data_IF_548004890538
#
_entry.id   IF_548004890538
#
_cell.length_a   1.000
_cell.length_b   1.000
_cell.length_c   1.000
_cell.angle_alpha   90.00
_cell.angle_beta   90.00
_cell.angle_gamma   90.00
#
_symmetry.space_group_name_H-M   'P 1'
#
loop_
_entity.id
_entity.type
_entity.pdbx_description
1 polymer ?
#
# COMPACT_ATOMS: atom_id res chain seq x y z
N UNK A 1 -20.82 59.33 8.49
CA UNK A 1 -21.11 58.15 8.99
C UNK A 1 -20.60 57.94 10.17
N UNK A 2 -20.42 58.10 11.52
CA UNK A 2 -19.86 57.61 12.60
C UNK A 2 -20.03 56.33 12.84
N UNK A 3 -19.34 55.23 13.25
CA UNK A 3 -19.23 54.01 13.45
C UNK A 3 -19.88 53.41 15.28
N UNK A 4 -20.27 53.10 15.63
CA UNK A 4 -20.18 53.26 17.16
C UNK A 4 -19.02 51.83 17.42
N UNK A 5 -17.86 52.22 18.52
CA UNK A 5 -16.70 51.82 18.49
C UNK A 5 -17.25 50.25 19.79
N UNK A 6 -18.63 50.39 20.29
CA UNK A 6 -19.30 49.06 21.19
C UNK A 6 -20.13 48.47 20.22
N UNK A 7 -20.81 48.88 19.52
CA UNK A 7 -21.65 47.88 18.81
C UNK A 7 -21.78 47.74 17.02
N UNK A 8 -20.67 48.24 16.58
CA UNK A 8 -20.57 48.91 14.97
C UNK A 8 -21.56 49.16 14.53
N UNK A 9 -22.51 49.79 15.09
CA UNK A 9 -23.92 50.06 14.53
C UNK A 9 -23.42 51.66 13.69
N UNK A 10 -23.90 51.64 12.43
CA UNK A 10 -23.92 53.05 11.67
C UNK A 10 -24.94 53.99 12.29
N UNK A 11 -24.41 55.04 12.68
CA UNK A 11 -25.32 56.20 12.57
C UNK A 11 -25.10 57.47 11.95
N UNK A 12 -26.09 58.24 12.20
CA UNK A 12 -26.06 60.06 11.56
C UNK A 12 -26.25 60.74 12.80
N UNK A 13 -25.59 61.55 12.93
CA UNK A 13 -25.34 62.29 14.29
C UNK A 13 -24.01 62.97 14.67
N UNK A 14 -24.61 63.48 16.48
CA UNK A 14 -23.00 63.70 16.94
C UNK A 14 -22.30 62.90 17.64
N UNK A 15 -21.37 62.30 17.64
CA UNK A 15 -20.97 61.18 18.79
C UNK A 15 -21.28 61.22 19.87
N UNK A 16 -21.11 63.02 20.58
CA UNK A 16 -21.68 63.13 22.10
C UNK A 16 -22.79 62.53 22.71
N UNK A 17 -23.74 62.70 21.62
CA UNK A 17 -25.01 62.37 22.23
C UNK A 17 -25.40 60.83 22.44
N UNK A 18 -24.09 60.27 22.07
CA UNK A 18 -24.23 58.45 22.75
C UNK A 18 -24.86 57.99 21.57
N UNK A 19 -24.50 56.48 21.45
CA UNK A 19 -25.09 55.38 20.67
C UNK A 19 -26.30 54.90 21.36
N UNK A 20 -27.35 55.03 20.25
CA UNK A 20 -28.60 55.33 20.94
C UNK A 20 -28.86 53.63 20.80
N UNK A 21 -28.29 52.57 20.22
CA UNK A 21 -28.52 50.77 20.40
C UNK A 21 -27.92 50.71 22.27
N UNK A 22 -26.49 51.03 22.08
CA UNK A 22 -25.30 50.62 23.29
C UNK A 22 -25.51 51.78 24.34
N UNK A 23 -25.79 52.82 24.33
CA UNK A 23 -25.34 54.08 25.38
C UNK A 23 -24.01 55.03 25.28
N UNK A 24 -23.15 53.88 24.64
CA UNK A 24 -21.47 54.27 24.75
C UNK A 24 -21.13 55.81 24.15
N UNK A 25 -20.87 56.96 25.00
CA UNK A 25 -20.56 57.78 24.37
C UNK A 25 -19.07 57.84 23.74
N UNK A 26 -18.43 58.38 22.87
CA UNK A 26 -17.66 58.67 22.35
C UNK A 26 -16.50 59.40 23.09
N UNK A 27 -15.35 58.59 23.37
CA UNK A 27 -14.63 58.82 24.93
C UNK A 27 -13.19 59.91 23.35
N UNK A 28 -13.82 61.49 23.15
CA UNK A 28 -12.33 62.03 22.07
C UNK A 28 -12.75 61.78 20.97
N UNK A 29 -12.19 62.40 20.31
CA UNK A 29 -11.32 62.48 18.60
C UNK A 29 -10.75 61.43 19.29
N UNK A 30 -10.12 60.42 17.66
CA UNK A 30 -8.98 59.48 17.73
C UNK A 30 -7.74 59.90 18.24
N UNK A 31 -6.81 59.89 18.78
CA UNK A 31 -5.93 60.46 19.20
C UNK A 31 -5.33 60.38 18.22
N UNK A 32 -4.39 61.68 18.17
CA UNK A 32 -3.39 61.93 16.95
C UNK A 32 -2.49 60.40 16.28
N UNK A 33 -2.55 60.03 15.30
CA UNK A 33 -1.64 59.45 15.18
C UNK A 33 -0.69 59.82 15.48
N UNK A 34 0.59 59.18 16.10
CA UNK A 34 2.24 59.44 16.52
C UNK A 34 2.81 59.40 15.18
N UNK A 35 3.48 60.12 15.35
CA UNK A 35 4.16 60.94 14.02
C UNK A 35 5.41 59.61 13.74
N UNK A 36 5.40 58.65 14.60
CA UNK A 36 6.25 57.59 14.58
C UNK A 36 5.66 56.47 15.07
N UNK A 37 4.85 55.47 13.83
CA UNK A 37 4.73 54.33 14.46
C UNK A 37 5.71 52.91 14.25
N UNK A 38 6.11 52.70 15.63
CA UNK A 38 6.83 51.07 15.27
C UNK A 38 6.48 50.35 14.77
N UNK A 39 7.27 49.86 13.57
CA UNK A 39 7.22 48.74 12.66
C UNK A 39 6.87 47.63 13.51
N UNK A 40 5.50 47.24 12.59
CA UNK A 40 4.93 45.65 13.32
C UNK A 40 5.75 44.54 12.96
N UNK A 41 6.10 43.75 13.63
CA UNK A 41 6.99 42.17 13.50
C UNK A 41 5.97 41.39 13.56
N UNK A 42 4.56 41.34 14.25
CA UNK A 42 3.36 40.08 14.89
C UNK A 42 3.22 39.55 13.71
N UNK A 43 3.31 39.69 12.11
CA UNK A 43 3.12 38.99 11.28
C UNK A 43 4.35 38.05 10.50
N UNK A 44 5.11 38.20 10.41
CA UNK A 44 6.46 38.05 9.84
C UNK A 44 6.81 37.17 11.11
N UNK A 45 6.31 37.05 12.18
CA UNK A 45 6.97 36.35 12.93
C UNK A 45 5.64 35.46 13.06
N UNK A 46 4.25 35.37 12.79
CA UNK A 46 3.59 34.18 12.48
C UNK A 46 4.05 33.31 11.46
N UNK A 47 4.21 34.12 10.30
CA UNK A 47 4.75 33.09 9.24
C UNK A 47 5.76 32.44 9.03
N UNK A 48 6.78 32.78 9.80
CA UNK A 48 8.45 32.47 10.70
C UNK A 48 7.97 31.28 11.77
N UNK A 49 7.03 31.31 12.59
CA UNK A 49 6.91 30.63 13.47
C UNK A 49 5.78 29.33 12.68
N UNK A 50 5.00 29.69 11.94
CA UNK A 50 4.34 28.60 11.21
C UNK A 50 5.45 27.69 10.06
N UNK A 51 6.62 28.36 9.74
CA UNK A 51 6.66 27.17 8.44
C UNK A 51 7.72 26.61 9.78
N UNK A 52 8.71 27.29 10.42
CA UNK A 52 9.49 26.46 11.51
C UNK A 52 8.73 25.15 12.08
N UNK A 53 7.50 25.50 12.43
CA UNK A 53 6.84 24.22 13.26
C UNK A 53 6.55 23.40 12.44
N UNK A 54 6.24 23.64 11.22
CA UNK A 54 6.23 22.11 10.22
C UNK A 54 7.50 21.69 9.71
N UNK A 55 8.54 22.61 10.06
CA UNK A 55 9.76 21.64 9.52
C UNK A 55 9.84 21.00 11.08
N UNK A 56 9.93 21.06 12.07
CA UNK A 56 9.90 20.67 13.20
C UNK A 56 9.02 19.18 13.32
N UNK A 57 7.95 19.30 13.07
CA UNK A 57 7.03 18.18 12.84
C UNK A 57 7.35 17.17 12.05
N UNK A 58 7.77 17.73 10.93
CA UNK A 58 8.36 17.33 9.93
C UNK A 58 9.52 16.34 10.11
N UNK A 59 10.52 16.78 10.90
CA UNK A 59 12.03 16.05 11.79
C UNK A 59 11.92 15.31 12.85
N UNK A 60 10.60 15.70 13.48
CA UNK A 60 10.51 14.90 14.74
C UNK A 60 10.02 13.90 13.89
N UNK A 61 8.96 13.90 13.41
CA UNK A 61 8.21 12.06 12.67
C UNK A 61 9.19 11.58 12.02
N UNK A 62 10.13 12.01 11.02
CA UNK A 62 11.09 11.35 10.93
C UNK A 62 12.46 10.43 12.09
N UNK A 63 12.31 11.23 13.20
CA UNK A 63 13.11 10.80 13.87
C UNK A 63 12.25 9.70 14.59
N UNK A 64 11.38 9.68 14.56
CA UNK A 64 10.63 8.69 15.08
C UNK A 64 10.41 7.59 14.44
N UNK A 65 10.10 7.79 13.79
CA UNK A 65 10.23 6.31 12.61
C UNK A 65 11.58 5.83 12.68
N UNK A 66 12.51 6.85 12.17
CA UNK A 66 14.10 5.68 12.68
C UNK A 66 13.82 5.00 14.11
N UNK A 67 13.12 5.82 14.65
CA UNK A 67 13.40 4.71 15.90
C UNK A 67 12.82 2.83 16.05
N UNK A 68 11.61 3.37 15.27
CA UNK A 68 10.76 2.28 14.94
C UNK A 68 11.83 1.46 14.17
N UNK A 69 12.36 1.66 13.47
CA UNK A 69 12.99 0.96 12.52
C UNK A 69 14.04 -0.04 13.07
N UNK A 70 14.48 -0.24 14.08
CA UNK A 70 14.97 -0.90 15.27
C UNK A 70 16.56 -1.41 14.90
N UNK A 71 16.76 -0.73 13.71
CA UNK A 71 18.60 -0.83 13.27
C UNK A 71 19.15 0.79 13.62
N UNK A 72 19.34 0.91 14.53
CA UNK A 72 20.45 2.31 14.83
C UNK A 72 21.37 2.52 14.19
N UNK A 73 21.58 2.45 12.97
CA UNK A 73 22.53 2.42 12.11
C UNK A 73 22.13 3.56 11.54
N UNK A 74 23.55 5.00 12.17
CA UNK A 74 23.29 6.15 11.29
C UNK A 74 23.52 6.08 9.92
N UNK A 75 22.93 5.40 9.05
CA UNK A 75 22.96 5.63 7.28
C UNK A 75 22.26 5.82 6.57
N UNK A 76 22.67 6.57 5.28
CA UNK A 76 21.85 7.36 4.10
C UNK A 76 20.42 6.80 3.75
N UNK A 77 20.27 5.59 3.71
CA UNK A 77 19.40 5.24 3.46
C UNK A 77 18.72 4.33 4.72
N UNK A 78 19.15 3.92 5.84
CA UNK A 78 18.16 4.17 6.85
C UNK A 78 17.00 5.24 7.25
N UNK A 79 17.91 6.57 6.85
CA UNK A 79 17.23 7.97 7.32
C UNK A 79 16.34 8.19 6.13
N UNK A 80 16.42 7.92 4.86
CA UNK A 80 15.60 8.10 3.74
C UNK A 80 14.55 7.39 4.11
N UNK A 81 14.53 6.30 4.41
CA UNK A 81 13.55 5.47 4.56
C UNK A 81 12.62 5.48 5.74
N UNK A 82 13.36 5.77 6.54
CA UNK A 82 12.52 6.93 7.89
C UNK A 82 11.85 7.98 7.47
N UNK A 83 12.39 8.90 6.71
CA UNK A 83 11.47 10.02 6.00
C UNK A 83 10.49 9.70 5.36
N UNK A 84 10.75 8.72 4.12
CA UNK A 84 9.50 8.14 3.38
C UNK A 84 8.29 7.74 4.46
N UNK A 85 9.10 7.03 5.32
CA UNK A 85 7.84 6.41 6.34
C UNK A 85 7.18 7.47 6.96
N UNK A 86 7.42 8.47 7.56
CA UNK A 86 7.21 9.76 8.19
C UNK A 86 6.38 10.35 6.54
N UNK A 87 6.38 10.57 6.06
CA UNK A 87 6.06 11.48 4.56
C UNK A 87 4.58 10.62 4.28
N UNK A 88 4.48 9.08 4.13
CA UNK A 88 3.20 8.39 3.91
C UNK A 88 2.68 9.03 5.55
N UNK A 89 2.92 8.77 5.97
CA UNK A 89 1.88 8.90 7.92
C UNK A 89 1.46 10.48 7.64
N UNK A 90 2.28 11.15 7.39
CA UNK A 90 1.85 12.64 7.51
C UNK A 90 1.06 13.35 6.40
N UNK A 91 1.18 12.37 5.31
CA UNK A 91 0.23 13.01 3.76
C UNK A 91 -1.11 13.26 3.91
N UNK A 92 -1.96 12.84 5.10
CA UNK A 92 -3.23 13.31 5.14
C UNK A 92 -3.89 14.44 5.84
N UNK A 93 -2.24 14.65 7.14
CA UNK A 93 -2.52 15.73 7.92
C UNK A 93 -1.71 17.02 7.68
N UNK A 94 -0.44 16.59 6.98
CA UNK A 94 0.46 17.95 6.98
C UNK A 94 -0.12 18.53 5.51
N UNK A 95 0.15 17.20 4.21
CA UNK A 95 -0.01 18.13 3.13
C UNK A 95 -0.95 19.32 2.89
N UNK A 96 -2.38 19.21 3.37
CA UNK A 96 -3.54 20.08 3.77
C UNK A 96 -3.23 20.96 4.18
N UNK A 97 -2.61 21.05 5.60
CA UNK A 97 -2.16 22.20 6.11
C UNK A 97 -0.67 23.01 5.76
N UNK A 98 -0.01 22.60 5.04
CA UNK A 98 1.32 22.92 4.15
C UNK A 98 0.73 23.84 3.26
N UNK A 99 -0.30 23.35 2.13
CA UNK A 99 -0.69 24.23 1.63
C UNK A 99 -1.58 25.50 1.91
N UNK A 100 -2.40 25.28 3.25
CA UNK A 100 -2.80 26.22 3.62
C UNK A 100 -1.97 27.42 4.49
N UNK A 101 -0.99 27.06 5.03
CA UNK A 101 0.03 27.46 5.63
C UNK A 101 0.96 28.27 4.35
N UNK A 102 1.28 27.88 3.37
CA UNK A 102 2.06 28.49 2.32
C UNK A 102 0.93 29.57 1.65
N UNK A 103 -0.66 29.29 1.68
CA UNK A 103 -1.04 30.25 0.42
C UNK A 103 -1.39 31.17 1.45
N UNK A 104 -1.56 31.11 3.20
CA UNK A 104 -2.09 32.29 4.33
C UNK A 104 -0.18 33.34 4.12
N UNK A 105 0.74 32.42 4.43
CA UNK A 105 1.61 32.97 4.56
C UNK A 105 2.15 33.71 3.12
N UNK A 106 1.73 33.43 1.91
CA UNK A 106 2.33 33.80 0.96
C UNK A 106 1.24 35.31 0.75
N UNK A 107 -0.42 35.53 1.02
CA UNK A 107 -0.68 36.58 1.11
C UNK A 107 -0.60 37.32 2.33
N UNK A 108 0.52 37.20 3.44
CA UNK A 108 0.70 37.79 4.41
C UNK A 108 2.01 38.62 3.97
N UNK A 109 2.87 37.70 3.70
CA UNK A 109 4.17 38.21 2.84
C UNK A 109 4.12 39.21 1.81
N UNK A 110 2.78 39.36 0.71
CA UNK A 110 2.49 40.39 -0.27
C UNK A 110 2.12 41.30 0.69
N UNK A 111 1.24 41.03 1.61
CA UNK A 111 0.89 42.54 2.17
C UNK A 111 2.17 43.28 2.79
N UNK A 112 3.24 42.53 3.63
CA UNK A 112 4.20 43.03 4.43
C UNK A 112 4.89 43.96 2.58
N UNK A 113 5.47 42.69 1.79
CA UNK A 113 5.72 43.62 0.82
C UNK A 113 5.68 44.94 0.09
N UNK A 114 3.90 45.17 0.34
CA UNK A 114 3.06 46.26 -0.44
C UNK A 114 3.64 47.51 0.87
N UNK A 115 3.61 47.24 1.98
CA UNK A 115 3.60 48.13 2.89
C UNK A 115 4.93 47.98 4.07
N UNK A 116 5.92 48.25 3.45
CA UNK A 116 7.56 47.51 3.83
C UNK A 116 7.72 48.93 5.04
N UNK A 117 7.06 50.00 4.70
CA UNK A 117 7.60 51.32 6.05
C UNK A 117 6.54 50.69 7.22
N UNK A 118 5.74 49.87 7.35
CA UNK A 118 4.83 49.86 7.73
C UNK A 118 5.12 48.57 8.87
N UNK A 119 5.52 47.53 8.01
CA UNK A 119 5.94 46.38 8.78
C UNK A 119 7.43 45.72 8.59
N UNK A 120 7.96 45.55 9.48
CA UNK A 120 8.98 44.79 9.73
C UNK A 120 9.19 43.74 10.09
N UNK A 121 10.44 42.65 9.26
CA UNK A 121 10.69 41.07 9.54
C UNK A 121 10.28 40.60 8.29
N UNK A 122 10.77 40.92 6.97
CA UNK A 122 10.73 40.19 5.81
C UNK A 122 11.40 39.32 5.57
N UNK A 123 12.78 38.69 6.29
CA UNK A 123 13.44 38.07 6.03
C UNK A 123 12.54 36.78 6.93
N UNK A 124 12.22 36.80 8.27
CA UNK A 124 12.01 36.40 8.73
C UNK A 124 10.42 35.12 8.32
N UNK A 125 9.70 36.37 7.39
CA UNK A 125 8.96 35.79 6.89
C UNK A 125 9.15 34.83 5.61
N UNK A 126 9.89 35.33 4.82
CA UNK A 126 10.53 34.92 3.87
C UNK A 126 11.20 33.47 4.06
N UNK A 127 12.00 33.42 5.39
CA UNK A 127 12.55 31.79 6.02
C UNK A 127 11.22 30.89 6.15
N UNK A 128 10.37 31.73 7.16
CA UNK A 128 9.09 30.54 7.30
C UNK A 128 8.36 30.48 5.77
N UNK A 129 8.37 30.85 4.68
CA UNK A 129 7.67 30.40 3.45
C UNK A 129 8.96 29.50 2.71
N UNK A 130 9.98 29.82 2.82
CA UNK A 130 10.50 28.37 2.52
C UNK A 130 10.78 27.63 3.38
N UNK A 131 10.64 27.58 4.53
CA UNK A 131 10.30 26.34 4.94
C UNK A 131 9.31 25.50 4.95
N UNK A 132 8.24 26.22 4.72
CA UNK A 132 6.95 25.71 4.46
C UNK A 132 6.98 25.29 3.09
N UNK A 133 7.74 25.80 1.91
CA UNK A 133 7.81 25.20 0.92
C UNK A 133 8.50 23.71 0.48
N UNK A 134 9.82 24.22 1.35
CA UNK A 134 10.65 23.10 1.71
C UNK A 134 10.18 21.62 1.97
N UNK A 135 9.38 21.89 2.86
CA UNK A 135 8.07 20.52 3.76
C UNK A 135 7.43 19.81 2.45
N UNK A 136 6.90 20.89 1.44
CA UNK A 136 5.78 20.39 0.49
C UNK A 136 6.66 19.72 -0.51
N UNK A 137 7.55 19.87 -1.06
CA UNK A 137 8.61 19.78 -1.89
C UNK A 137 9.24 18.10 -1.57
N UNK A 138 9.83 18.19 -0.52
CA UNK A 138 9.94 16.74 0.35
C UNK A 138 9.16 15.96 0.52
N UNK A 139 8.12 16.25 0.55
CA UNK A 139 6.94 15.16 1.20
C UNK A 139 6.42 14.67 -0.44
N UNK A 140 6.44 15.54 -1.45
CA UNK A 140 6.12 15.45 -2.84
C UNK A 140 7.37 14.30 -3.26
N UNK A 141 8.40 14.60 -2.99
CA UNK A 141 9.56 14.01 -3.75
C UNK A 141 9.18 12.51 -2.71
N UNK A 142 9.51 12.29 -2.17
CA UNK A 142 8.85 11.12 -1.32
C UNK A 142 8.08 10.21 -1.97
N UNK A 143 7.15 10.61 -1.99
CA UNK A 143 5.93 10.34 -2.44
C UNK A 143 5.70 9.72 -3.48
N UNK A 144 6.49 10.61 -4.76
CA UNK A 144 6.08 10.55 -6.23
C UNK A 144 7.38 9.34 -6.47
N UNK A 145 8.93 9.37 -5.81
CA UNK A 145 9.87 8.30 -5.93
C UNK A 145 9.53 6.79 -5.38
N UNK A 146 8.10 6.72 -4.56
CA UNK A 146 7.48 5.94 -3.82
C UNK A 146 7.14 5.40 -3.61
N UNK A 147 5.57 5.75 -4.89
CA UNK A 147 4.56 5.28 -5.47
C UNK A 147 5.06 3.99 -6.16
N UNK A 148 5.48 3.79 -6.84
CA UNK A 148 5.64 2.72 -8.27
C UNK A 148 6.22 1.30 -7.39
N UNK A 149 7.17 1.63 -6.60
CA UNK A 149 7.71 0.27 -5.67
C UNK A 149 6.71 -0.01 -4.65
N UNK A 150 5.70 0.83 -3.95
CA UNK A 150 4.24 0.80 -3.26
C UNK A 150 3.49 -0.52 -3.86
N UNK A 151 2.87 0.02 -5.44
CA UNK A 151 2.03 -0.20 -6.08
C UNK A 151 2.85 -1.83 -6.42
N UNK A 152 3.93 -1.75 -6.72
CA UNK A 152 4.44 -3.48 -6.86
C UNK A 152 4.25 -4.39 -5.55
N UNK A 153 5.05 -3.48 -4.57
CA UNK A 153 4.57 -4.32 -3.13
C UNK A 153 3.28 -4.66 -2.61
N UNK A 154 2.16 -3.94 -3.27
CA UNK A 154 1.25 -4.19 -2.84
C UNK A 154 0.46 -5.36 -3.91
N UNK A 155 0.72 -5.52 -5.05
CA UNK A 155 0.57 -6.93 -5.85
C UNK A 155 1.37 -7.79 -5.75
N UNK A 156 2.57 -7.87 -4.90
CA UNK A 156 3.26 -8.82 -4.20
C UNK A 156 2.22 -9.54 -3.60
N UNK A 157 2.08 -8.56 -2.48
CA UNK A 157 1.08 -8.87 -1.16
C UNK A 157 -0.28 -9.61 -1.37
N UNK A 158 -0.75 -8.98 -2.62
CA UNK A 158 -2.36 -9.80 -3.59
C UNK A 158 -1.77 -11.34 -3.51
N UNK A 159 -0.62 -11.54 -4.36
CA UNK A 159 -0.50 -12.93 -4.80
C UNK A 159 0.45 -13.83 -3.74
N UNK A 160 1.11 -13.45 -3.17
CA UNK A 160 1.18 -14.63 -2.06
C UNK A 160 0.06 -14.43 -1.53
N UNK A 161 -1.13 -13.66 -0.85
CA UNK A 161 -2.02 -13.96 0.05
C UNK A 161 -3.42 -15.00 -1.10
N UNK A 162 -3.34 -15.25 -2.54
CA UNK A 162 -3.96 -15.98 -3.36
C UNK A 162 -2.89 -17.35 -3.46
N UNK A 163 -1.67 -17.27 -3.50
CA UNK A 163 -0.33 -18.38 -3.00
C UNK A 163 -0.87 -19.04 -1.60
N UNK A 164 -1.19 -18.24 -0.90
CA UNK A 164 -0.83 -18.82 0.73
C UNK A 164 -2.42 -19.71 0.57
N UNK A 165 -3.45 -18.96 0.26
CA UNK A 165 -4.96 -19.68 0.39
C UNK A 165 -4.48 -21.16 -0.97
N UNK A 166 -4.16 -21.20 -1.57
CA UNK A 166 -4.00 -22.65 -2.31
C UNK A 166 -2.67 -23.19 -1.58
N UNK A 167 -2.00 -23.25 -0.93
CA UNK A 167 -1.49 -23.79 -0.27
C UNK A 167 -1.97 -24.73 0.68
N UNK A 168 -2.80 -23.31 1.44
CA UNK A 168 -3.47 -24.45 2.48
C UNK A 168 -4.85 -25.12 2.35
N UNK A 169 -5.19 -24.96 0.65
CA UNK A 169 -6.27 -26.07 -0.34
C UNK A 169 -5.13 -27.32 -0.58
N UNK A 170 -4.02 -27.39 -0.91
CA UNK A 170 -3.03 -28.56 -1.09
C UNK A 170 -3.04 -29.04 0.31
N UNK A 171 -2.61 -28.08 0.95
CA UNK A 171 -2.45 -29.14 2.72
C UNK A 171 -3.63 -30.19 2.48
N UNK A 172 -4.65 -29.98 2.63
CA UNK A 172 -5.75 -30.12 2.87
C UNK A 172 -6.45 -31.54 2.23
N UNK A 173 -5.81 -31.32 0.83
CA UNK A 173 -6.01 -32.15 -0.07
C UNK A 173 -5.22 -33.75 0.07
N UNK A 174 -3.51 -33.05 0.14
CA UNK A 174 -2.79 -33.98 0.39
C UNK A 174 -3.49 -34.82 1.93
N UNK A 175 -3.68 -33.90 3.17
CA UNK A 175 -4.02 -34.71 4.38
C UNK A 175 -5.23 -35.72 4.00
N UNK A 176 -6.17 -35.14 3.46
CA UNK A 176 -7.36 -36.08 2.72
C UNK A 176 -6.84 -37.36 1.42
N UNK A 177 -5.72 -37.03 0.98
CA UNK A 177 -5.14 -38.25 0.60
C UNK A 177 -4.44 -39.34 1.18
N UNK A 178 -3.93 -38.77 2.28
CA UNK A 178 -3.05 -39.59 3.35
C UNK A 178 -4.59 -40.66 4.31
N UNK A 179 -5.16 -40.09 4.53
CA UNK A 179 -6.64 -40.31 5.41
C UNK A 179 -7.46 -41.15 4.46
N UNK A 180 -7.66 -40.94 3.09
CA UNK A 180 -9.06 -41.66 2.23
C UNK A 180 -8.05 -42.53 1.28
N UNK A 181 -6.62 -42.51 1.10
CA UNK A 181 -6.26 -43.20 0.15
C UNK A 181 -6.56 -42.78 -1.12
N UNK A 182 -7.46 -41.97 -1.49
CA UNK A 182 -7.77 -40.90 -2.82
C UNK A 182 -8.23 -39.18 -2.52
N UNK A 183 -8.11 -39.39 -3.74
CA UNK A 183 -8.97 -37.52 -3.55
C UNK A 183 -9.40 -37.33 -3.83
N UNK A 184 -10.37 -36.20 -3.19
CA UNK A 184 -12.16 -35.82 -2.86
C UNK A 184 -12.95 -35.82 -4.42
N UNK A 185 -14.19 -36.34 -4.31
CA UNK A 185 -14.69 -36.06 -5.63
C UNK A 185 -15.34 -34.57 -5.59
N UNK A 186 -15.29 -33.67 -4.56
CA UNK A 186 -15.89 -32.69 -4.49
C UNK A 186 -15.23 -31.71 -3.25
N UNK A 187 -15.45 -30.32 -3.53
CA UNK A 187 -14.39 -29.25 -2.54
C UNK A 187 -15.16 -29.51 -0.80
N UNK A 188 -16.27 -29.72 -1.29
CA UNK A 188 -16.98 -29.99 -0.01
C UNK A 188 -16.49 -31.54 1.10
N UNK A 189 -16.42 -32.33 0.50
CA UNK A 189 -15.73 -33.38 0.94
C UNK A 189 -14.75 -33.19 1.96
N UNK A 190 -13.24 -32.01 1.53
CA UNK A 190 -12.47 -31.50 2.22
C UNK A 190 -12.93 -31.00 3.74
N UNK A 191 -13.88 -30.27 3.51
CA UNK A 191 -14.95 -29.49 4.77
C UNK A 191 -15.32 -31.28 5.63
N UNK A 192 -16.08 -31.51 5.08
CA UNK A 192 -16.96 -32.96 5.65
C UNK A 192 -15.87 -33.40 6.89
N UNK A 193 -14.43 -34.42 5.49
CA UNK A 193 -13.67 -34.79 6.37
C UNK A 193 -12.46 -34.92 6.80
N UNK A 194 -11.95 -33.76 7.16
CA UNK A 194 -10.81 -33.02 7.31
C UNK A 194 -11.60 -32.10 9.14
N UNK A 195 -10.89 -32.17 10.05
CA UNK A 195 -10.92 -31.63 11.40
C UNK A 195 -10.26 -30.36 11.39
N UNK A 196 -11.09 -29.27 11.19
CA UNK A 196 -10.40 -27.80 10.36
C UNK A 196 -10.40 -26.87 12.24
N UNK A 197 -9.40 -27.62 12.76
CA UNK A 197 -9.77 -26.27 14.41
C UNK A 197 -9.67 -25.24 14.09
N UNK A 198 -9.12 -24.52 12.99
CA UNK A 198 -8.78 -22.91 12.76
C UNK A 198 -9.73 -22.16 12.10
N UNK A 199 -10.60 -22.80 11.14
CA UNK A 199 -11.00 -22.21 10.81
C UNK A 199 -10.46 -21.65 9.08
N UNK A 200 -9.38 -22.62 9.09
CA UNK A 200 -8.31 -22.27 7.94
C UNK A 200 -8.95 -22.69 6.47
N UNK A 201 -9.18 -23.75 6.50
CA UNK A 201 -9.92 -24.94 5.82
C UNK A 201 -11.05 -24.34 5.00
N UNK A 202 -11.84 -24.14 5.70
CA UNK A 202 -13.18 -23.14 5.41
C UNK A 202 -13.31 -22.24 4.87
N UNK A 203 -12.29 -21.38 5.46
CA UNK A 203 -12.04 -19.94 4.83
C UNK A 203 -11.16 -20.18 3.61
N UNK A 204 -10.51 -20.80 3.24
CA UNK A 204 -10.03 -21.08 1.72
C UNK A 204 -10.84 -21.29 0.90
N UNK A 205 -11.35 -22.44 1.31
CA UNK A 205 -12.57 -22.94 0.61
C UNK A 205 -13.79 -22.11 0.29
N UNK A 206 -14.13 -20.99 0.98
CA UNK A 206 -15.00 -20.07 0.55
C UNK A 206 -15.16 -19.66 -0.60
N UNK A 207 -13.93 -19.28 -0.95
CA UNK A 207 -13.42 -18.52 -2.26
C UNK A 207 -13.30 -19.45 -4.06
N UNK A 208 -13.37 -21.00 -3.11
CA UNK A 208 -13.08 -21.46 -4.26
C UNK A 208 -14.90 -21.81 -4.92
N UNK A 209 -14.85 -21.86 -6.11
CA UNK A 209 -15.78 -22.61 -6.64
C UNK A 209 -15.93 -23.90 -7.07
N UNK A 210 -16.69 -24.71 -6.05
CA UNK A 210 -16.81 -26.16 -6.00
C UNK A 210 -16.65 -26.80 -7.42
N UNK A 211 -16.99 -26.37 -8.70
CA UNK A 211 -17.99 -26.60 -9.52
C UNK A 211 -15.92 -26.35 -10.37
N UNK A 212 -15.59 -25.56 -10.19
CA UNK A 212 -13.79 -25.62 -10.79
C UNK A 212 -13.04 -27.09 -10.60
N UNK A 213 -13.05 -27.55 -9.42
CA UNK A 213 -12.29 -28.73 -9.24
C UNK A 213 -12.20 -29.58 -9.65
N UNK A 214 -11.27 -30.34 -10.68
CA UNK A 214 -11.53 -31.24 -11.32
C UNK A 214 -10.78 -32.67 -11.51
N UNK A 215 -10.56 -33.50 -10.40
CA UNK A 215 -10.02 -34.41 -10.15
C UNK A 215 -9.42 -35.18 -11.74
N UNK A 216 -8.26 -35.35 -12.03
CA UNK A 216 -8.07 -36.21 -13.60
C UNK A 216 -6.78 -37.29 -12.78
N UNK A 217 -7.50 -38.32 -12.95
CA UNK A 217 -6.51 -39.73 -13.15
C UNK A 217 -5.92 -39.60 -15.35
N UNK A 218 -4.89 -38.86 -14.97
CA UNK A 218 -4.25 -39.68 -15.84
C UNK A 218 -3.42 -40.55 -15.61
N UNK A 219 -3.71 -41.57 -16.73
CA UNK A 219 -3.38 -42.78 -17.13
C UNK A 219 -2.02 -42.54 -17.85
N UNK A 220 -0.57 -42.96 -16.87
CA UNK A 220 0.47 -42.97 -17.50
C UNK A 220 0.39 -44.11 -18.54
N UNK A 221 0.29 -43.55 -20.07
CA UNK A 221 -0.21 -44.76 -21.15
C UNK A 221 1.72 -45.05 -21.20
N UNK A 222 1.97 -45.87 -20.71
CA UNK A 222 3.54 -46.47 -21.03
C UNK A 222 3.01 -46.04 -22.57
N UNK A 223 4.23 -45.83 -22.97
CA UNK A 223 4.38 -45.85 -24.25
C UNK A 223 4.56 -47.15 -25.01
N UNK A 224 3.49 -47.34 -25.55
CA UNK A 224 3.20 -48.93 -26.82
C UNK A 224 4.61 -48.71 -27.66
N UNK A 225 5.45 -47.33 -28.00
CA UNK A 225 6.94 -47.17 -28.29
C UNK A 225 7.79 -48.43 -28.19
N UNK A 226 7.72 -49.48 -28.91
CA UNK A 226 9.13 -50.57 -28.33
C UNK A 226 9.86 -49.76 -27.61
N UNK A 227 10.83 -50.35 -26.75
CA UNK A 227 11.81 -49.73 -25.98
C UNK A 227 12.57 -49.64 -27.14
N UNK A 228 13.34 -48.55 -27.28
CA UNK A 228 14.57 -48.09 -27.71
C UNK A 228 15.87 -49.31 -26.88
N UNK A 229 16.27 -49.98 -27.94
CA UNK A 229 17.58 -50.91 -27.58
C UNK A 229 18.57 -49.56 -27.00
N UNK A 230 18.69 -49.46 -25.81
CA UNK A 230 19.85 -48.77 -25.47
C UNK A 230 20.85 -49.40 -25.21
N UNK A 231 21.82 -48.62 -26.43
CA UNK A 231 23.21 -49.25 -26.85
C UNK A 231 24.56 -47.95 -25.34
N UNK A 232 24.62 -48.84 -24.57
CA UNK A 232 25.66 -48.50 -23.76
C UNK A 232 25.60 -49.32 -22.33
N UNK A 233 27.16 -49.81 -22.22
CA UNK A 233 27.61 -50.43 -21.35
C UNK A 233 27.13 -49.91 -19.69
N UNK A 234 27.26 -48.84 -19.62
CA UNK A 234 27.32 -48.17 -18.51
C UNK A 234 25.45 -48.02 -17.59
N UNK A 235 24.23 -48.54 -18.71
CA UNK A 235 23.06 -48.60 -18.26
C UNK A 235 22.99 -49.80 -17.74
N UNK A 236 23.84 -51.08 -17.88
CA UNK A 236 23.59 -52.45 -17.91
C UNK A 236 23.18 -52.92 -16.54
N UNK A 237 23.90 -52.04 -15.57
CA UNK A 237 24.40 -52.64 -14.10
C UNK A 237 22.85 -52.13 -13.63
N UNK A 238 22.04 -51.61 -13.92
CA UNK A 238 20.94 -50.56 -13.33
C UNK A 238 19.49 -51.78 -13.88
N UNK A 239 19.70 -52.47 -14.75
CA UNK A 239 18.71 -52.96 -15.22
C UNK A 239 19.08 -54.85 -14.88
N UNK A 240 18.18 -54.83 -13.72
CA UNK A 240 18.11 -56.33 -13.59
C UNK A 240 18.72 -57.32 -12.90
N UNK A 241 18.52 -57.73 -11.85
CA UNK A 241 18.21 -59.84 -11.63
C UNK A 241 17.12 -59.82 -10.47
N UNK A 242 15.54 -59.91 -10.79
CA UNK A 242 15.11 -60.79 -10.53
C UNK A 242 13.53 -60.99 -11.38
N UNK A 243 14.08 -62.57 -11.51
CA UNK A 243 13.20 -63.15 -12.91
C UNK A 243 11.92 -62.86 -12.88
N UNK A 244 11.37 -63.21 -11.54
CA UNK A 244 9.40 -63.31 -11.38
C UNK A 244 8.91 -62.21 -11.03
N UNK A 245 9.16 -60.67 -12.11
CA UNK A 245 8.02 -59.75 -11.66
C UNK A 245 8.40 -58.89 -12.50
N UNK A 246 8.34 -59.08 -13.65
CA UNK A 246 8.47 -58.28 -15.08
C UNK A 246 7.15 -58.40 -16.18
N UNK A 247 6.11 -58.34 -15.36
CA UNK A 247 4.94 -57.95 -15.64
C UNK A 247 4.82 -56.04 -15.33
N UNK A 248 5.83 -55.16 -15.87
CA UNK A 248 5.36 -54.00 -15.45
C UNK A 248 4.30 -53.50 -16.88
N UNK A 249 3.22 -54.19 -16.68
CA UNK A 249 1.36 -53.83 -17.11
C UNK A 249 0.56 -53.80 -15.81
N UNK A 250 1.20 -52.75 -14.62
CA UNK A 250 0.98 -51.89 -13.69
C UNK A 250 1.02 -50.89 -14.55
N UNK A 251 0.27 -50.21 -14.56
CA UNK A 251 -0.30 -48.65 -15.53
C UNK A 251 -0.34 -48.12 -14.26
N UNK A 252 0.83 -47.34 -13.94
CA UNK A 252 1.36 -46.23 -12.96
C UNK A 252 0.12 -44.90 -13.08
N UNK A 253 -1.17 -45.01 -12.50
CA UNK A 253 -2.09 -44.02 -12.45
C UNK A 253 -1.67 -42.71 -11.59
N UNK A 254 -0.89 -41.71 -12.06
CA UNK A 254 -1.26 -40.54 -11.27
C UNK A 254 -2.15 -40.16 -11.65
N UNK A 255 -2.93 -40.08 -9.75
CA UNK A 255 -3.82 -39.58 -9.85
C UNK A 255 -3.48 -37.78 -10.27
N UNK A 256 -4.00 -36.82 -10.71
CA UNK A 256 -3.71 -35.22 -10.73
C UNK A 256 -5.24 -34.45 -10.45
N UNK A 257 -5.17 -33.43 -9.93
CA UNK A 257 -5.59 -32.61 -9.97
C UNK A 257 -5.48 -30.86 -10.18
N UNK A 258 -6.92 -30.41 -10.85
CA UNK A 258 -7.09 -28.99 -11.33
C UNK A 258 -7.94 -28.28 -9.89
N UNK A 259 -7.19 -27.15 -9.55
CA UNK A 259 -8.25 -26.02 -9.21
C UNK A 259 -8.02 -24.95 -9.40
N UNK A 260 -9.04 -24.16 -10.15
CA UNK A 260 -8.74 -23.05 -10.15
C UNK A 260 -9.22 -22.15 -9.00
N UNK A 261 -7.88 -20.74 -8.68
CA UNK A 261 -8.53 -20.30 -7.88
C UNK A 261 -8.72 -18.69 -8.46
N UNK A 262 -9.50 -18.16 -7.40
CA UNK A 262 -10.24 -16.94 -7.67
C UNK A 262 -8.87 -15.82 -8.23
N UNK A 263 -9.54 -15.07 -9.20
CA UNK A 263 -7.92 -13.76 -9.45
C UNK A 263 -8.27 -12.69 -8.56
N UNK A 264 -7.67 -11.47 -9.33
CA UNK A 264 -7.84 -10.58 -8.30
C UNK A 264 -9.03 -9.67 -8.12
N UNK A 265 -10.16 -10.04 -9.19
CA UNK A 265 -11.72 -9.66 -9.50
C UNK A 265 -12.34 -10.61 -8.33
N UNK A 266 -11.47 -11.83 -7.66
CA UNK A 266 -12.69 -12.99 -7.18
C UNK A 266 -13.59 -13.80 -7.72
N UNK A 267 -13.72 -12.79 -8.78
CA UNK A 267 -15.02 -13.64 -9.80
C UNK A 267 -14.30 -14.83 -10.25
N UNK A 268 -14.99 -16.21 -10.22
CA UNK A 268 -14.36 -17.37 -10.57
C UNK A 268 -14.32 -17.30 -12.48
N UNK A 269 -13.73 -18.23 -13.04
CA UNK A 269 -14.08 -18.52 -13.92
C UNK A 269 -13.50 -17.25 -15.28
N UNK A 270 -12.77 -16.84 -14.60
CA UNK A 270 -11.97 -15.28 -15.08
C UNK A 270 -11.07 -15.68 -16.02
N UNK A 271 -10.09 -14.79 -17.00
CA UNK A 271 -8.83 -15.27 -17.80
C UNK A 271 -8.06 -14.45 -16.67
N UNK A 272 -8.51 -14.47 -15.28
CA UNK A 272 -7.44 -14.07 -14.27
C UNK A 272 -6.96 -15.24 -13.32
N UNK A 273 -7.91 -16.00 -13.16
CA UNK A 273 -7.83 -17.11 -12.33
C UNK A 273 -6.54 -17.70 -12.57
N UNK A 274 -6.32 -18.11 -10.88
CA UNK A 274 -5.04 -18.93 -11.00
C UNK A 274 -5.01 -20.58 -11.01
N UNK A 275 -4.35 -21.36 -12.36
CA UNK A 275 -4.46 -22.30 -11.69
C UNK A 275 -3.51 -23.39 -11.08
N UNK A 276 -4.30 -24.09 -10.41
CA UNK A 276 -3.38 -24.93 -9.33
C UNK A 276 -3.60 -26.15 -9.86
N UNK A 277 -2.24 -26.94 -10.27
CA UNK A 277 -2.41 -28.48 -10.73
C UNK A 277 -0.80 -29.06 -9.49
N UNK A 278 -1.78 -30.28 -9.47
CA UNK A 278 -0.25 -31.02 -8.56
C UNK A 278 0.47 -29.73 -7.61
N UNK A 279 0.10 -28.91 -6.95
CA UNK A 279 0.59 -28.33 -6.31
C UNK A 279 1.48 -26.92 -7.01
N UNK A 280 1.24 -27.21 -8.29
CA UNK A 280 2.08 -25.92 -8.81
C UNK A 280 1.22 -24.76 -9.51
N UNK A 281 1.40 -23.67 -9.20
CA UNK A 281 0.78 -22.47 -9.47
C UNK A 281 0.91 -21.79 -10.58
N UNK A 282 0.24 -22.28 -11.44
CA UNK A 282 0.23 -21.33 -12.97
C UNK A 282 -0.22 -20.13 -13.23
N UNK A 283 0.67 -19.01 -13.69
CA UNK A 283 -0.29 -17.85 -13.72
C UNK A 283 -0.52 -17.32 -15.11
N UNK A 284 -1.67 -16.84 -15.06
CA UNK A 284 -2.97 -16.79 -16.29
C UNK A 284 -2.52 -16.27 -17.47
N UNK A 285 -1.13 -15.32 -16.79
CA UNK A 285 -0.41 -14.53 -18.55
C UNK A 285 0.23 -15.81 -19.10
N UNK A 286 0.67 -16.81 -18.05
CA UNK A 286 1.60 -18.28 -19.05
C UNK A 286 0.94 -19.03 -19.75
N UNK A 287 -0.27 -19.42 -19.37
CA UNK A 287 -1.29 -20.05 -20.03
C UNK A 287 -2.22 -19.35 -21.51
N UNK A 288 -1.10 -19.42 -22.30
CA UNK A 288 -1.92 -19.56 -24.14
C UNK A 288 -3.04 -19.82 -24.05
N UNK A 289 -3.23 -19.81 -25.30
CA UNK A 289 -4.70 -21.26 -25.12
C UNK A 289 -4.17 -22.84 -25.27
N UNK A 290 -4.29 -23.56 -24.85
CA UNK A 290 -3.57 -24.90 -24.55
C UNK A 290 -3.19 -25.63 -25.93
N UNK A 291 -1.61 -25.16 -25.84
CA UNK A 291 -0.84 -25.80 -26.83
C UNK A 291 -0.62 -27.24 -26.03
N UNK A 292 -0.75 -28.22 -26.23
CA UNK A 292 -0.40 -29.54 -26.14
C UNK A 292 0.60 -29.66 -26.15
N UNK A 293 1.92 -29.69 -25.30
CA UNK A 293 3.28 -30.55 -25.30
C UNK A 293 4.45 -29.34 -25.58
N UNK A 294 4.64 -28.86 -24.28
CA UNK A 294 6.18 -28.59 -24.31
C UNK A 294 6.35 -28.16 -22.24
N UNK A 295 6.68 -29.29 -21.55
CA UNK A 295 7.12 -28.71 -20.50
C UNK A 295 8.69 -28.34 -20.69
N UNK A 296 8.42 -26.63 -20.67
CA UNK A 296 9.85 -25.99 -20.08
C UNK A 296 9.53 -25.82 -18.61
N UNK A 297 10.30 -26.70 -18.04
CA UNK A 297 10.29 -26.14 -16.36
C UNK A 297 11.18 -25.30 -16.90
N UNK A 298 11.38 -23.71 -16.22
CA UNK A 298 11.87 -22.82 -16.25
C UNK A 298 12.47 -22.60 -14.77
N UNK A 299 13.71 -22.93 -14.42
CA UNK A 299 14.34 -23.26 -12.84
C UNK A 299 14.33 -21.24 -12.20
N UNK A 300 13.72 -20.83 -11.51
CA UNK A 300 14.15 -19.57 -10.96
C UNK A 300 15.23 -19.28 -10.46
N UNK A 301 16.28 -18.23 -10.68
CA UNK A 301 17.05 -17.92 -10.12
C UNK A 301 17.26 -17.74 -8.77
#
# INVERSE_FOLDING_TARGET
MTVCPCCGGKFEGNLLDGCALCGARAVGEPLARPEIELPAYGRGVLVGAIGLLLLLFFTLSTIIALFEQTQLTIGFWPIVSAAETAAWRLKWTVLPFSVVALWGGWLIYASIRRESVRFAGHDLARCGLMASMLVIVMIATFIGLTVPERLRQRALGIYAGVEAQGYTVERALLEYRQRYKTYPTNVKDLQDGLPDRDGSIAAALSNIDPSTYQPRANLANASTAKPGRLRGAALRRASMNNPTDDSVNEKISFTNYEVRLPGADKIPNTDDDWLMRDGVFIKPSKSGPASSGSSAVQTLP
#
